data_IF_932509471990
#
_entry.id   IF_932509471990
#
_cell.length_a   1.000
_cell.length_b   1.000
_cell.length_c   1.000
_cell.angle_alpha   90.00
_cell.angle_beta   90.00
_cell.angle_gamma   90.00
#
_symmetry.space_group_name_H-M   'P 1'
#
loop_
_entity.id
_entity.type
_entity.pdbx_description
1 polymer ?
#
# COMPACT_ATOMS: atom_id res chain seq x y z
N UNK A 1 0.22 -7.91 -7.03
CA UNK A 1 1.08 -9.34 -7.26
C UNK A 1 2.89 -9.03 -7.04
N UNK A 2 3.47 -10.09 -6.85
CA UNK A 2 5.19 -10.02 -6.28
C UNK A 2 5.33 -11.21 -7.00
N UNK A 3 6.40 -11.09 -7.91
CA UNK A 3 7.43 -11.67 -8.85
C UNK A 3 8.64 -12.17 -7.72
N UNK A 4 9.00 -13.01 -7.77
CA UNK A 4 10.69 -13.88 -7.29
C UNK A 4 11.29 -13.78 -8.62
N UNK A 5 12.75 -12.89 -8.52
CA UNK A 5 13.35 -12.59 -9.68
C UNK A 5 14.57 -13.78 -9.81
N UNK A 6 14.76 -13.81 -8.41
CA UNK A 6 15.98 -14.75 -8.10
C UNK A 6 15.82 -15.29 -6.71
N UNK A 7 16.12 -16.82 -7.03
CA UNK A 7 15.58 -17.74 -5.32
C UNK A 7 16.91 -18.98 -5.25
N UNK A 8 17.23 -18.96 -4.55
CA UNK A 8 18.18 -20.29 -3.94
C UNK A 8 18.05 -20.08 -2.26
N UNK A 9 18.22 -21.21 -2.09
CA UNK A 9 18.12 -21.90 -0.55
C UNK A 9 18.61 -21.02 0.37
N UNK A 10 18.02 -20.43 1.25
CA UNK A 10 18.31 -19.12 2.24
C UNK A 10 18.59 -17.67 1.47
N UNK A 11 18.31 -17.45 0.12
CA UNK A 11 17.97 -16.53 -0.66
C UNK A 11 17.39 -16.32 -1.71
N UNK A 12 16.43 -15.05 -1.74
CA UNK A 12 15.40 -14.46 -2.35
C UNK A 12 15.53 -13.41 -2.50
N UNK A 13 15.56 -12.63 -3.75
CA UNK A 13 15.08 -11.22 -4.13
C UNK A 13 14.03 -11.07 -4.84
N UNK A 14 12.90 -10.42 -4.76
CA UNK A 14 11.45 -10.75 -5.10
C UNK A 14 11.30 -8.93 -5.33
N UNK A 15 10.51 -8.83 -6.54
CA UNK A 15 9.57 -7.48 -7.06
C UNK A 15 8.27 -7.63 -6.80
N UNK A 16 8.02 -6.42 -6.18
CA UNK A 16 6.30 -6.17 -6.26
C UNK A 16 5.75 -4.74 -6.88
N UNK A 17 4.53 -5.10 -7.61
CA UNK A 17 3.63 -3.74 -7.88
C UNK A 17 2.04 -4.17 -7.74
N UNK A 18 1.86 -3.06 -6.51
CA UNK A 18 0.41 -3.09 -6.13
C UNK A 18 -0.39 -1.93 -6.79
N UNK A 19 -1.73 -1.80 -7.04
CA UNK A 19 -2.45 -0.98 -7.08
C UNK A 19 -3.68 -1.13 -5.45
N UNK A 20 -3.78 0.11 -5.10
CA UNK A 20 -4.69 0.18 -3.89
C UNK A 20 -5.89 1.56 -3.93
N UNK A 21 -6.99 1.18 -4.07
CA UNK A 21 -8.00 2.17 -3.82
C UNK A 21 -8.60 2.47 -3.00
N UNK A 22 -8.64 3.48 -2.08
CA UNK A 22 -9.07 3.71 -0.55
C UNK A 22 -10.13 4.82 -0.84
N UNK A 23 -11.20 4.54 -0.87
CA UNK A 23 -12.80 5.56 0.09
C UNK A 23 -12.92 5.59 0.86
N UNK A 24 -12.83 6.75 1.99
CA UNK A 24 -13.47 7.21 2.52
C UNK A 24 -13.91 8.16 2.78
N UNK A 25 -15.39 8.15 4.00
CA UNK A 25 -16.15 9.40 4.25
C UNK A 25 -16.12 9.65 5.28
N UNK A 26 -15.81 11.04 5.61
CA UNK A 26 -15.80 11.66 7.08
C UNK A 26 -16.64 12.53 7.08
N UNK A 27 -17.68 11.89 8.01
CA UNK A 27 -19.10 12.71 8.58
C UNK A 27 -18.85 12.96 10.03
N UNK A 28 -19.44 14.57 10.42
CA UNK A 28 -19.13 14.62 11.15
C UNK A 28 -20.82 14.66 12.18
N UNK A 29 -21.27 15.01 13.05
CA UNK A 29 -22.41 14.62 13.99
C UNK A 29 -23.75 15.32 12.69
N UNK A 30 -24.77 14.45 12.68
CA UNK A 30 -26.10 14.89 11.69
C UNK A 30 -25.77 14.79 10.33
N UNK A 31 -24.72 13.95 9.80
CA UNK A 31 -24.24 13.51 8.40
C UNK A 31 -23.56 14.59 7.55
N UNK A 32 -23.34 15.85 8.72
CA UNK A 32 -22.69 16.90 8.00
C UNK A 32 -20.82 16.50 7.53
N UNK A 33 -20.93 16.79 6.31
CA UNK A 33 -19.84 16.27 5.74
C UNK A 33 -18.82 17.24 6.32
N UNK A 34 -18.06 16.71 6.54
CA UNK A 34 -16.39 17.25 7.48
C UNK A 34 -15.57 17.24 6.20
N UNK A 35 -14.88 17.98 6.14
CA UNK A 35 -13.93 18.42 4.89
C UNK A 35 -12.64 18.09 5.90
N UNK A 36 -11.88 16.47 5.55
CA UNK A 36 -10.33 16.78 6.21
C UNK A 36 -10.07 16.87 5.37
N UNK A 37 -8.83 17.26 5.19
CA UNK A 37 -7.38 17.34 4.75
C UNK A 37 -7.72 16.49 3.51
N UNK A 38 -7.63 16.50 2.38
CA UNK A 38 -7.39 16.06 1.32
C UNK A 38 -8.72 15.36 0.91
N UNK A 39 -10.05 15.29 1.68
CA UNK A 39 -11.57 14.89 1.19
C UNK A 39 -11.82 16.32 0.49
N UNK A 40 -12.97 16.01 -0.29
CA UNK A 40 -14.13 16.70 -1.39
C UNK A 40 -14.70 17.53 -0.46
N UNK A 41 -15.70 18.35 -1.24
CA UNK A 41 -16.79 19.25 -0.24
C UNK A 41 -17.62 18.33 -0.09
N UNK A 42 -18.03 16.79 -0.54
CA UNK A 42 -18.45 15.84 0.70
C UNK A 42 -18.11 14.99 1.60
N UNK A 43 -16.91 15.77 2.27
CA UNK A 43 -16.52 14.48 3.28
C UNK A 43 -15.53 13.29 2.17
N UNK A 44 -15.87 13.01 1.16
CA UNK A 44 -15.10 12.38 0.62
C UNK A 44 -13.47 12.42 0.17
N UNK A 45 -12.72 11.37 0.92
CA UNK A 45 -11.58 11.44 0.44
C UNK A 45 -11.17 10.49 -0.93
N UNK A 46 -10.76 9.85 -1.56
CA UNK A 46 -10.49 9.40 -2.85
C UNK A 46 -9.13 8.99 -3.01
N UNK A 47 -8.50 7.95 -2.76
CA UNK A 47 -6.70 7.99 -2.71
C UNK A 47 -6.64 6.81 -3.92
N UNK A 48 -5.81 6.86 -4.87
CA UNK A 48 -5.35 5.91 -5.68
C UNK A 48 -4.01 5.66 -5.44
N UNK A 49 -3.67 4.79 -4.71
CA UNK A 49 -2.33 4.46 -5.16
C UNK A 49 -1.71 3.12 -5.74
N UNK A 50 -0.44 3.90 -6.66
CA UNK A 50 0.58 2.63 -7.02
C UNK A 50 1.37 2.69 -6.65
N UNK A 51 2.00 1.27 -5.83
CA UNK A 51 3.26 0.78 -5.11
C UNK A 51 4.04 0.25 -5.63
N UNK A 52 5.21 0.11 -5.69
CA UNK A 52 6.38 -0.93 -5.97
C UNK A 52 7.00 -1.08 -4.70
N UNK A 53 7.32 -2.39 -4.65
CA UNK A 53 8.55 -2.88 -3.68
C UNK A 53 9.79 -4.09 -4.13
N UNK A 54 10.54 -4.00 -3.06
CA UNK A 54 11.66 -4.95 -3.37
C UNK A 54 11.62 -5.41 -1.85
N UNK A 55 11.86 -6.65 -2.29
CA UNK A 55 12.06 -7.57 -0.72
C UNK A 55 13.30 -8.95 -0.87
N UNK A 56 14.37 -8.54 -0.27
CA UNK A 56 15.35 -9.27 -0.08
C UNK A 56 15.58 -10.17 1.19
N UNK A 57 15.34 -11.30 1.16
CA UNK A 57 15.60 -12.17 2.02
C UNK A 57 16.95 -13.33 1.94
N UNK A 58 17.85 -13.18 2.74
CA UNK A 58 19.10 -13.63 3.04
C UNK A 58 19.13 -14.41 4.66
N UNK A 59 19.61 -15.37 4.44
CA UNK A 59 19.53 -16.24 6.04
C UNK A 59 21.08 -15.76 6.17
N UNK A 60 21.50 -15.78 7.63
CA UNK A 60 22.74 -15.18 7.89
C UNK A 60 23.11 -16.82 7.77
N UNK A 61 24.49 -16.74 7.23
CA UNK A 61 25.35 -18.54 6.64
C UNK A 61 25.91 -17.83 8.08
N UNK A 62 25.53 -19.32 8.97
CA UNK A 62 26.52 -19.81 9.63
C UNK A 62 27.81 -20.32 9.07
N UNK A 63 28.85 -19.80 9.31
CA UNK A 63 30.07 -20.27 9.41
C UNK A 63 30.45 -21.47 10.57
#
# INVERSE_FOLDING_TARGET
MRQPLYRKPGEEIALGIAFDRRSSKTTLADNLPFPSLGSDDNGETRLSMLRFSRTGLGAPMKM
#
